data_IF_542635194940
#
_entry.id   IF_542635194940
#
_cell.length_a   1.000
_cell.length_b   1.000
_cell.length_c   1.000
_cell.angle_alpha   90.00
_cell.angle_beta   90.00
_cell.angle_gamma   90.00
#
_symmetry.space_group_name_H-M   'P 1'
#
loop_
_entity.id
_entity.type
_entity.pdbx_description
1 polymer ?
#
# COMPACT_ATOMS: atom_id res chain seq x y z
N UNK A 1 -44.84 -37.84 -62.75
CA UNK A 1 -46.00 -37.69 -63.66
C UNK A 1 -47.14 -37.33 -62.76
N UNK A 2 -47.90 -36.21 -62.98
CA UNK A 2 -48.85 -35.94 -62.14
C UNK A 2 -48.30 -35.44 -60.99
N UNK A 3 -48.36 -34.24 -60.53
CA UNK A 3 -49.11 -33.46 -60.84
C UNK A 3 -50.78 -33.29 -59.71
N UNK A 4 -50.50 -32.69 -57.92
CA UNK A 4 -51.59 -31.94 -57.54
C UNK A 4 -53.06 -32.13 -57.67
N UNK A 5 -53.78 -31.07 -57.45
CA UNK A 5 -54.09 -30.23 -56.31
C UNK A 5 -55.37 -30.13 -54.86
N UNK A 6 -55.33 -29.51 -53.96
CA UNK A 6 -56.70 -28.69 -53.50
C UNK A 6 -57.12 -29.23 -52.31
N UNK A 7 -57.12 -28.46 -51.43
CA UNK A 7 -57.53 -27.78 -50.23
C UNK A 7 -59.26 -27.95 -49.31
N UNK A 8 -59.35 -27.71 -48.83
CA UNK A 8 -59.64 -26.43 -47.85
C UNK A 8 -60.54 -26.47 -46.51
N UNK A 9 -59.71 -25.72 -45.29
CA UNK A 9 -60.85 -24.89 -44.64
C UNK A 9 -61.49 -25.23 -43.06
N UNK A 10 -61.11 -25.03 -41.85
CA UNK A 10 -61.63 -24.44 -40.92
C UNK A 10 -61.95 -25.15 -39.96
N UNK A 11 -62.06 -24.63 -38.64
CA UNK A 11 -63.34 -24.21 -37.45
C UNK A 11 -62.40 -22.95 -36.69
N UNK A 12 -63.13 -21.75 -36.49
CA UNK A 12 -62.97 -20.68 -35.22
C UNK A 12 -63.46 -21.30 -34.00
N UNK A 13 -62.49 -20.60 -33.47
CA UNK A 13 -62.96 -20.59 -32.01
C UNK A 13 -62.71 -19.32 -31.39
N UNK A 14 -63.84 -18.56 -30.77
CA UNK A 14 -63.53 -16.86 -30.29
C UNK A 14 -62.65 -16.32 -28.72
N UNK A 15 -62.00 -14.93 -29.22
CA UNK A 15 -61.84 -14.53 -28.24
C UNK A 15 -62.30 -14.22 -26.80
N UNK A 16 -61.70 -14.04 -25.67
CA UNK A 16 -62.31 -13.70 -24.01
C UNK A 16 -60.73 -12.31 -24.56
N UNK A 17 -61.30 -11.03 -24.21
CA UNK A 17 -60.67 -10.04 -23.82
C UNK A 17 -60.67 -9.79 -22.98
N UNK A 18 -58.64 -9.51 -22.30
CA UNK A 18 -58.51 -9.63 -20.96
C UNK A 18 -57.75 -8.46 -21.34
N UNK A 19 -58.08 -7.39 -20.74
CA UNK A 19 -57.35 -5.98 -20.57
C UNK A 19 -56.18 -6.09 -19.89
N UNK A 20 -55.13 -6.29 -20.41
CA UNK A 20 -53.54 -5.97 -19.46
C UNK A 20 -52.90 -4.59 -20.30
N UNK A 21 -52.83 -4.23 -19.18
CA UNK A 21 -52.02 -2.69 -19.06
C UNK A 21 -50.67 -2.48 -19.14
N UNK A 22 -50.37 -3.10 -20.45
CA UNK A 22 -48.73 -2.10 -20.62
C UNK A 22 -48.18 -1.57 -19.58
N UNK A 23 -47.43 -2.00 -18.53
CA UNK A 23 -46.09 -0.91 -17.78
C UNK A 23 -45.51 -1.51 -18.75
N UNK A 24 -44.84 -0.39 -19.36
CA UNK A 24 -43.76 -0.81 -20.19
C UNK A 24 -42.51 -0.25 -18.95
N UNK A 25 -42.08 -1.72 -19.23
CA UNK A 25 -40.30 -1.44 -18.80
C UNK A 25 -39.41 -0.40 -19.44
N UNK A 26 -39.42 0.33 -18.85
CA UNK A 26 -38.56 0.75 -19.42
C UNK A 26 -37.16 0.21 -19.12
N UNK A 27 -36.20 -0.46 -19.84
CA UNK A 27 -34.84 -0.89 -19.53
C UNK A 27 -34.39 0.49 -19.47
N UNK A 28 -33.85 0.73 -18.00
CA UNK A 28 -32.44 1.41 -18.07
C UNK A 28 -31.18 1.28 -19.05
N UNK A 29 -31.16 2.13 -19.79
CA UNK A 29 -30.12 2.14 -21.07
C UNK A 29 -28.73 1.90 -19.85
N UNK A 30 -27.77 1.07 -20.44
CA UNK A 30 -26.70 0.53 -20.01
C UNK A 30 -25.57 1.58 -19.89
N UNK A 31 -25.51 2.04 -19.41
CA UNK A 31 -24.40 3.10 -19.06
C UNK A 31 -23.10 2.70 -19.44
N UNK A 32 -22.53 2.88 -20.72
CA UNK A 32 -21.36 2.20 -20.91
C UNK A 32 -20.40 2.23 -20.16
N UNK A 33 -20.00 1.28 -19.40
CA UNK A 33 -18.71 0.95 -18.91
C UNK A 33 -17.52 1.67 -19.00
N UNK A 34 -17.00 2.30 -18.65
CA UNK A 34 -15.22 2.73 -18.62
C UNK A 34 -14.13 2.15 -18.78
N UNK A 35 -13.43 1.86 -19.28
CA UNK A 35 -12.28 0.72 -19.15
C UNK A 35 -11.14 1.44 -19.40
N UNK A 36 -10.56 1.43 -18.27
CA UNK A 36 -8.96 2.17 -18.22
C UNK A 36 -7.94 1.82 -19.57
N UNK A 37 -7.37 2.40 -20.04
CA UNK A 37 -6.72 2.20 -21.54
C UNK A 37 -5.55 1.76 -20.59
N UNK A 38 -4.81 3.02 -19.82
CA UNK A 38 -3.34 3.25 -19.12
C UNK A 38 -3.50 3.26 -17.52
N UNK A 39 -2.27 2.87 -17.19
CA UNK A 39 -1.61 3.48 -15.74
C UNK A 39 -0.39 4.19 -15.66
N UNK A 40 -0.04 4.64 -16.87
CA UNK A 40 0.74 5.78 -17.54
C UNK A 40 0.48 7.22 -17.37
N UNK A 41 0.83 7.90 -16.18
CA UNK A 41 0.33 9.37 -15.82
C UNK A 41 0.50 10.02 -17.33
N UNK A 42 1.98 9.92 -18.28
CA UNK A 42 2.06 10.53 -19.15
C UNK A 42 1.11 10.45 -20.09
N UNK A 43 0.43 8.96 -20.41
CA UNK A 43 -0.63 8.59 -21.40
C UNK A 43 -2.21 8.69 -20.70
N UNK A 44 -2.14 9.09 -20.18
CA UNK A 44 -3.56 9.19 -19.11
C UNK A 44 -4.96 9.79 -20.42
N UNK A 45 -5.71 9.56 -20.92
CA UNK A 45 -7.43 10.44 -21.62
C UNK A 45 -8.30 10.13 -20.18
N UNK A 46 -9.45 11.21 -20.89
CA UNK A 46 -10.78 11.01 -19.78
C UNK A 46 -11.37 9.84 -19.81
N UNK A 47 -11.11 9.01 -20.55
CA UNK A 47 -11.49 7.74 -20.66
C UNK A 47 -11.12 6.85 -19.42
N UNK A 48 -10.11 7.32 -18.78
CA UNK A 48 -8.72 6.48 -17.94
C UNK A 48 -9.76 7.16 -16.54
N UNK A 49 -10.55 8.05 -16.60
CA UNK A 49 -11.12 8.27 -15.52
C UNK A 49 -11.96 7.70 -14.53
N UNK A 50 -11.65 7.13 -13.24
CA UNK A 50 -12.46 6.54 -12.44
C UNK A 50 -13.10 7.39 -11.19
N UNK A 51 -14.71 6.26 -10.82
CA UNK A 51 -15.26 7.32 -10.06
C UNK A 51 -15.66 6.23 -8.76
N UNK A 52 -14.73 5.83 -7.27
CA UNK A 52 -14.90 4.99 -6.49
C UNK A 52 -15.35 5.33 -5.21
N UNK A 53 -15.75 7.09 -5.08
CA UNK A 53 -16.13 7.58 -4.72
C UNK A 53 -17.92 6.54 -3.60
N UNK A 54 -17.93 6.40 -2.60
CA UNK A 54 -18.23 5.75 -1.27
C UNK A 54 -18.99 4.19 -1.46
N UNK A 55 -17.82 3.63 -2.34
CA UNK A 55 -17.68 2.36 -2.62
C UNK A 55 -17.23 1.14 -1.56
N UNK A 56 -17.83 0.19 -1.31
CA UNK A 56 -16.96 -0.70 -0.65
C UNK A 56 -16.23 -1.79 -1.26
N UNK A 57 -16.11 -2.18 -2.63
CA UNK A 57 -15.92 -2.68 -3.14
C UNK A 57 -16.22 -2.00 -5.01
N UNK A 58 -15.41 -1.07 -5.22
CA UNK A 58 -15.32 -0.51 -6.33
C UNK A 58 -14.74 -1.18 -7.89
N UNK A 59 -15.43 -1.57 -9.02
CA UNK A 59 -15.70 -2.17 -10.22
C UNK A 59 -14.51 -1.41 -10.90
N UNK A 60 -13.65 -1.77 -11.10
CA UNK A 60 -12.61 -0.80 -12.45
C UNK A 60 -12.94 -2.08 -13.51
N UNK A 61 -12.87 -1.37 -15.08
CA UNK A 61 -12.90 -2.37 -16.03
C UNK A 61 -10.96 -2.02 -16.38
N UNK A 62 -10.69 -2.93 -17.11
CA UNK A 62 -9.13 -2.47 -17.82
C UNK A 62 -9.00 -3.87 -18.71
N UNK A 63 -8.28 -2.96 -19.76
CA UNK A 63 -8.54 -4.09 -21.06
C UNK A 63 -8.43 -5.28 -21.20
N UNK A 64 -7.97 -6.24 -20.51
CA UNK A 64 -8.00 -7.60 -19.78
C UNK A 64 -8.95 -8.05 -19.84
N UNK A 65 -9.51 -7.62 -18.34
CA UNK A 65 -10.46 -7.94 -17.87
C UNK A 65 -11.07 -7.07 -16.55
N UNK A 66 -12.13 -7.56 -15.56
CA UNK A 66 -12.65 -6.62 -14.78
C UNK A 66 -12.02 -6.36 -13.56
N UNK A 67 -11.75 -5.85 -12.90
CA UNK A 67 -11.12 -5.88 -11.16
C UNK A 67 -11.53 -5.54 -10.17
N UNK A 68 -11.24 -5.59 -9.18
CA UNK A 68 -11.94 -4.63 -8.09
C UNK A 68 -10.89 -4.10 -7.12
N UNK A 69 -11.72 -3.25 -6.50
CA UNK A 69 -10.53 -2.05 -5.81
C UNK A 69 -11.33 -2.12 -4.33
N UNK A 70 -10.87 -1.79 -3.28
CA UNK A 70 -11.30 -1.63 -2.14
C UNK A 70 -10.27 -0.93 -1.44
N UNK A 71 -11.15 -0.06 -0.61
CA UNK A 71 -10.85 1.04 0.84
C UNK A 71 -10.11 -0.05 1.46
N UNK A 72 -9.31 0.13 2.42
CA UNK A 72 -8.50 -0.49 3.73
C UNK A 72 -9.72 -0.39 4.85
N UNK A 73 -10.01 -0.94 5.49
CA UNK A 73 -10.76 -0.90 7.16
C UNK A 73 -9.89 -0.58 8.37
N UNK A 74 -10.29 0.86 8.30
CA UNK A 74 -10.02 1.78 9.30
C UNK A 74 -10.63 0.63 10.51
N UNK A 75 -10.02 1.00 12.08
CA UNK A 75 -10.44 0.64 13.27
C UNK A 75 -11.85 0.98 13.77
N UNK A 76 -12.48 2.37 12.69
CA UNK A 76 -13.31 3.12 13.10
C UNK A 76 -15.00 3.18 12.25
N UNK A 77 -14.30 2.47 11.44
CA UNK A 77 -15.43 2.92 10.27
C UNK A 77 -15.49 1.59 9.43
N UNK A 78 -16.83 1.41 8.52
CA UNK A 78 -16.79 0.77 7.22
C UNK A 78 -15.97 1.47 5.58
N UNK A 79 -15.09 0.14 5.71
CA UNK A 79 -13.85 0.16 4.67
C UNK A 79 -14.78 0.76 2.91
N UNK A 80 -15.52 1.92 3.02
CA UNK A 80 -15.79 2.87 1.70
C UNK A 80 -14.52 3.90 1.65
N UNK A 81 -14.38 4.01 0.13
CA UNK A 81 -14.01 5.18 -0.23
C UNK A 81 -14.49 6.22 0.26
N UNK A 82 -13.77 7.21 0.49
CA UNK A 82 -14.42 8.59 0.85
C UNK A 82 -14.84 9.29 -0.44
N UNK A 83 -16.19 9.95 0.08
CA UNK A 83 -16.77 10.71 -1.00
C UNK A 83 -16.08 11.37 -2.26
N UNK A 84 -15.26 11.86 -2.56
CA UNK A 84 -13.89 12.54 -3.05
C UNK A 84 -12.99 11.68 -3.84
N UNK A 85 -13.24 10.32 -3.63
CA UNK A 85 -12.32 9.30 -4.04
C UNK A 85 -12.49 9.21 -5.83
N UNK A 86 -12.32 10.14 -6.64
CA UNK A 86 -12.48 10.25 -8.00
C UNK A 86 -11.46 10.34 -8.99
N UNK A 87 -10.79 10.10 -10.00
CA UNK A 87 -9.55 10.39 -10.44
C UNK A 87 -8.83 9.42 -11.15
N UNK A 88 -7.59 9.42 -11.47
CA UNK A 88 -6.82 8.16 -12.28
C UNK A 88 -6.05 7.29 -11.42
N UNK A 89 -6.28 6.39 -11.61
CA UNK A 89 -5.34 5.21 -11.44
C UNK A 89 -3.64 5.55 -12.26
N UNK A 90 -2.97 4.97 -11.59
CA UNK A 90 -1.47 5.41 -12.02
C UNK A 90 -0.39 4.42 -11.22
N UNK A 91 0.79 4.11 -11.93
CA UNK A 91 1.73 3.92 -11.44
C UNK A 91 2.51 4.67 -10.89
N UNK A 92 3.11 4.79 -9.48
CA UNK A 92 4.23 5.39 -9.24
C UNK A 92 5.38 4.62 -8.54
N UNK A 93 6.75 5.07 -9.37
CA UNK A 93 7.67 4.59 -8.61
C UNK A 93 8.68 5.50 -7.95
N UNK A 94 8.79 5.44 -6.80
CA UNK A 94 9.50 6.17 -6.04
C UNK A 94 11.12 6.07 -6.63
N UNK A 95 11.78 7.69 -6.90
CA UNK A 95 12.62 7.26 -7.58
C UNK A 95 13.94 6.69 -7.15
N UNK A 96 14.11 7.20 -5.72
CA UNK A 96 15.28 6.80 -4.38
C UNK A 96 15.05 5.04 -4.34
N UNK A 97 13.86 4.17 -4.77
CA UNK A 97 13.86 3.00 -4.20
C UNK A 97 13.81 1.84 -5.61
N UNK A 98 13.82 0.52 -4.84
CA UNK A 98 14.02 -0.19 -5.96
C UNK A 98 13.01 -0.62 -6.57
N UNK A 99 12.65 -1.30 -7.80
CA UNK A 99 11.30 -1.94 -8.70
C UNK A 99 10.38 -2.45 -8.12
N UNK A 100 10.91 -3.07 -6.82
CA UNK A 100 9.69 -3.36 -5.73
C UNK A 100 8.96 -2.53 -5.04
N UNK A 101 9.34 -1.41 -4.97
CA UNK A 101 8.54 -0.47 -4.18
C UNK A 101 7.19 0.30 -5.39
N UNK A 102 7.40 0.09 -6.90
CA UNK A 102 6.06 0.45 -7.29
C UNK A 102 5.02 -0.26 -6.57
N UNK A 103 3.88 1.16 -6.97
CA UNK A 103 2.52 1.01 -6.31
C UNK A 103 1.84 1.71 -7.41
N UNK A 104 0.49 0.73 -7.33
CA UNK A 104 -0.66 1.64 -8.20
C UNK A 104 -1.47 2.22 -7.35
N UNK A 105 -1.75 3.83 -7.02
CA UNK A 105 -2.12 4.87 -6.71
C UNK A 105 -3.65 5.01 -7.27
N UNK A 106 -4.32 6.06 -7.01
CA UNK A 106 -5.20 7.13 -6.97
C UNK A 106 -4.66 8.45 -6.81
N UNK A 107 -4.30 9.35 -8.03
CA UNK A 107 -4.26 10.46 -8.37
C UNK A 107 -6.20 11.08 -8.18
N UNK A 108 -6.43 12.04 -7.05
CA UNK A 108 -7.75 12.49 -7.22
C UNK A 108 -7.48 13.87 -7.73
N UNK A 109 -8.69 13.94 -8.75
CA UNK A 109 -8.99 15.42 -9.59
C UNK A 109 -10.55 15.71 -9.80
N UNK A 110 -10.76 16.78 -9.61
CA UNK A 110 -12.32 17.00 -9.71
C UNK A 110 -13.16 16.51 -11.14
N UNK A 111 -12.30 16.26 -12.06
CA UNK A 111 -13.00 16.22 -13.40
C UNK A 111 -11.85 14.88 -14.40
N UNK A 112 -12.63 14.28 -15.14
CA UNK A 112 -11.98 13.83 -15.98
C UNK A 112 -11.02 14.14 -16.77
N UNK A 113 -9.88 15.64 -16.73
CA UNK A 113 -9.31 15.71 -17.30
C UNK A 113 -7.71 15.31 -16.62
N UNK A 114 -6.87 14.90 -17.43
CA UNK A 114 -5.41 14.53 -17.34
C UNK A 114 -4.35 15.28 -17.12
N UNK A 115 -4.77 17.09 -17.65
CA UNK A 115 -4.14 17.76 -16.84
C UNK A 115 -4.02 18.72 -16.45
N UNK A 116 -5.34 17.96 -15.22
CA UNK A 116 -5.00 17.62 -13.77
C UNK A 116 -4.13 17.14 -12.98
N UNK A 117 -3.65 16.10 -13.72
CA UNK A 117 -2.51 15.04 -12.95
C UNK A 117 -1.80 15.56 -11.72
N UNK A 118 -1.01 16.65 -12.21
CA UNK A 118 0.17 17.19 -11.65
C UNK A 118 -0.02 18.18 -10.97
N UNK A 119 -1.84 18.71 -10.68
CA UNK A 119 -2.25 19.54 -9.74
C UNK A 119 -3.17 18.39 -8.46
N UNK A 120 -3.40 17.44 -8.71
CA UNK A 120 -4.22 16.22 -7.89
C UNK A 120 -2.82 15.92 -7.01
N UNK A 121 -3.80 15.74 -5.97
CA UNK A 121 -3.47 15.01 -4.68
C UNK A 121 -3.74 13.82 -4.60
N UNK A 122 -2.58 12.80 -4.00
CA UNK A 122 -3.02 11.26 -3.87
C UNK A 122 -3.87 10.97 -2.89
N UNK A 123 -5.17 9.63 -3.06
CA UNK A 123 -5.98 9.35 -2.31
C UNK A 123 -4.98 9.09 -0.95
N UNK A 124 -5.62 9.16 0.36
CA UNK A 124 -4.81 8.96 1.60
C UNK A 124 -5.68 7.89 2.21
N UNK A 125 -4.78 6.71 2.72
CA UNK A 125 -4.98 6.09 3.81
C UNK A 125 -4.79 6.43 5.41
N UNK A 126 -5.00 6.85 6.17
CA UNK A 126 -4.39 7.86 7.21
C UNK A 126 -3.54 8.64 6.90
N UNK A 127 -2.53 8.41 7.07
CA UNK A 127 -1.57 9.90 6.68
C UNK A 127 -0.34 9.58 5.31
N UNK A 128 -0.80 8.04 4.43
CA UNK A 128 -0.26 7.47 3.84
C UNK A 128 -0.80 7.35 2.42
N UNK A 129 -0.07 7.50 1.53
CA UNK A 129 -1.14 7.59 0.00
C UNK A 129 -1.84 5.90 0.25
N UNK A 130 -3.07 5.69 -0.27
CA UNK A 130 -3.36 4.32 -1.17
C UNK A 130 -3.25 4.35 -1.56
N UNK A 131 -2.74 2.66 -1.77
CA UNK A 131 -1.76 2.22 -2.50
C UNK A 131 -1.75 0.90 -2.74
N UNK A 132 -1.76 -0.07 -4.13
CA UNK A 132 -1.55 -1.49 -4.21
C UNK A 132 0.00 -1.80 -4.66
N UNK A 133 0.73 -2.33 -3.80
CA UNK A 133 1.93 -2.49 -3.66
C UNK A 133 1.96 -3.56 -4.79
N UNK A 134 3.20 -4.05 -5.49
CA UNK A 134 3.40 -5.55 -6.22
C UNK A 134 2.92 -6.90 -6.05
N UNK A 135 3.41 -6.92 -4.91
CA UNK A 135 2.98 -7.93 -4.01
C UNK A 135 1.61 -8.18 -3.96
N UNK A 136 0.83 -7.21 -3.73
CA UNK A 136 -0.76 -7.89 -3.67
C UNK A 136 -1.39 -7.57 -5.12
N UNK A 137 -0.79 -6.98 -6.28
CA UNK A 137 -0.84 -7.17 -7.73
C UNK A 137 -0.54 -8.54 -8.07
N UNK A 138 0.40 -8.91 -7.88
CA UNK A 138 1.07 -10.33 -7.90
C UNK A 138 -0.40 -11.87 -7.67
N UNK A 139 -0.84 -10.93 -6.05
CA UNK A 139 -1.19 -12.34 -5.72
C UNK A 139 -2.41 -12.16 -5.62
N UNK A 140 -2.93 -11.07 -5.27
CA UNK A 140 -4.82 -11.00 -4.89
C UNK A 140 -5.05 -11.24 -6.53
N UNK A 141 -5.99 -12.29 -6.52
CA UNK A 141 -6.88 -12.45 -8.17
C UNK A 141 -7.86 -11.03 -8.32
N UNK A 142 -8.43 -10.57 -7.24
CA UNK A 142 -8.70 -9.63 -8.19
C UNK A 142 -8.53 -7.85 -8.93
N UNK A 143 -6.90 -8.43 -8.57
CA UNK A 143 -6.15 -7.52 -9.16
C UNK A 143 -5.06 -7.88 -10.29
N UNK A 144 -5.21 -8.57 -10.37
CA UNK A 144 -4.82 -9.56 -12.71
C UNK A 144 -4.91 -8.73 -13.16
N UNK A 145 -6.00 -7.94 -13.58
CA UNK A 145 -6.40 -7.09 -14.39
C UNK A 145 -5.08 -5.96 -14.16
N UNK A 146 -5.28 -5.34 -13.34
CA UNK A 146 -4.40 -4.73 -13.11
C UNK A 146 -2.72 -4.70 -13.20
N UNK A 147 -1.88 -5.78 -13.24
CA UNK A 147 -0.93 -6.30 -13.28
C UNK A 147 -0.95 -6.42 -14.27
N UNK A 148 -1.43 -7.18 -15.49
CA UNK A 148 -1.53 -7.42 -17.22
C UNK A 148 -1.45 -6.05 -17.54
N UNK A 149 -2.39 -4.81 -17.24
CA UNK A 149 -2.38 -3.41 -17.54
C UNK A 149 -0.74 -2.77 -17.45
N UNK A 150 0.05 -2.84 -16.07
CA UNK A 150 1.32 -2.66 -15.46
C UNK A 150 2.34 -3.45 -16.66
N UNK A 151 1.74 -4.52 -17.11
CA UNK A 151 3.27 -5.13 -17.91
C UNK A 151 2.91 -4.43 -19.21
N UNK A 152 1.30 -4.53 -20.01
CA UNK A 152 1.07 -4.14 -21.17
C UNK A 152 1.53 -2.84 -21.31
N UNK A 153 1.41 -1.48 -20.34
CA UNK A 153 1.92 -0.39 -20.77
C UNK A 153 3.58 -0.36 -20.44
N UNK A 154 4.14 -1.40 -20.59
CA UNK A 154 5.63 -1.60 -20.35
C UNK A 154 6.38 -0.62 -19.21
N UNK A 155 5.46 -0.62 -17.95
CA UNK A 155 5.63 0.26 -16.72
C UNK A 155 6.19 -1.00 -15.58
N UNK A 156 6.52 -2.37 -15.73
CA UNK A 156 6.79 -3.45 -14.90
C UNK A 156 7.36 -4.73 -16.39
N UNK A 157 8.54 -4.78 -16.20
CA UNK A 157 8.98 -5.94 -16.90
C UNK A 157 8.03 -7.39 -16.37
N UNK A 158 7.92 -7.87 -17.41
CA UNK A 158 6.99 -8.99 -17.30
C UNK A 158 7.73 -10.25 -17.05
N UNK A 159 8.61 -10.00 -16.88
CA UNK A 159 10.00 -11.15 -16.18
C UNK A 159 10.17 -11.47 -14.92
N UNK A 160 10.45 -9.59 -14.44
CA UNK A 160 10.34 -9.51 -12.68
C UNK A 160 8.86 -9.56 -12.41
N UNK A 161 7.63 -9.40 -12.49
CA UNK A 161 6.33 -9.57 -12.17
C UNK A 161 6.66 -11.45 -12.29
N UNK A 162 6.89 -12.10 -12.77
CA UNK A 162 7.10 -13.54 -13.31
C UNK A 162 8.04 -14.33 -11.63
N UNK A 163 8.87 -13.52 -11.70
CA UNK A 163 9.60 -13.63 -10.40
C UNK A 163 9.52 -12.88 -9.55
N UNK A 164 8.70 -12.42 -8.92
CA UNK A 164 8.12 -12.05 -7.81
C UNK A 164 6.83 -13.07 -7.50
N UNK A 165 6.16 -13.32 -8.39
CA UNK A 165 4.75 -14.48 -8.20
C UNK A 165 5.61 -15.57 -7.81
N UNK A 166 6.47 -16.58 -8.47
CA UNK A 166 7.72 -17.56 -7.83
C UNK A 166 8.30 -17.16 -6.53
N UNK A 167 8.88 -16.18 -5.90
CA UNK A 167 9.48 -15.99 -5.07
C UNK A 167 8.46 -15.49 -3.35
N UNK A 168 7.35 -15.45 -3.85
CA UNK A 168 6.19 -14.90 -2.81
C UNK A 168 5.65 -16.31 -2.78
N UNK A 169 5.79 -17.58 -1.87
CA UNK A 169 4.85 -18.20 -1.29
C UNK A 169 3.20 -18.11 -0.87
N UNK A 170 3.65 -16.83 0.09
CA UNK A 170 2.25 -16.01 1.11
C UNK A 170 2.83 -14.16 1.47
N UNK A 171 1.28 -13.83 1.21
CA UNK A 171 1.40 -12.84 1.65
C UNK A 171 1.25 -12.28 3.01
N UNK A 172 2.00 -11.87 3.81
CA UNK A 172 1.58 -10.88 5.23
C UNK A 172 0.56 -10.16 4.47
N UNK A 173 -0.33 -10.42 6.00
CA UNK A 173 -1.14 -9.23 5.23
C UNK A 173 -0.90 -7.94 6.24
N UNK A 174 -0.17 -7.16 5.65
CA UNK A 174 0.15 -5.67 6.02
C UNK A 174 -1.43 -5.06 6.87
N UNK A 175 -1.24 -3.94 7.57
CA UNK A 175 -2.29 -3.49 7.81
C UNK A 175 -1.94 -2.33 6.99
N UNK A 176 -3.22 -1.62 6.27
CA UNK A 176 -2.86 -0.63 4.97
C UNK A 176 -2.38 0.50 5.33
N UNK A 177 -2.38 1.03 6.62
CA UNK A 177 -1.68 2.26 7.44
C UNK A 177 -0.41 1.96 7.99
N UNK A 178 0.25 0.95 7.10
CA UNK A 178 1.38 0.37 7.74
C UNK A 178 2.75 0.94 6.86
N UNK A 179 3.82 1.68 6.72
CA UNK A 179 4.42 1.74 5.97
C UNK A 179 5.58 0.75 5.84
N UNK A 180 6.00 0.76 4.36
CA UNK A 180 6.86 -0.51 4.14
C UNK A 180 8.05 -0.33 3.68
N UNK A 181 9.52 -0.33 4.36
CA UNK A 181 9.99 -0.48 4.28
C UNK A 181 10.84 -1.53 3.36
N UNK A 182 11.59 -0.75 2.22
CA UNK A 182 12.33 -1.14 1.01
C UNK A 182 13.90 -1.16 0.97
N UNK A 183 14.71 -0.33 2.10
CA UNK A 183 15.72 -0.45 2.30
C UNK A 183 15.95 -0.02 3.39
N UNK A 184 17.39 0.07 4.20
CA UNK A 184 17.77 0.03 5.27
C UNK A 184 17.56 1.49 5.65
N UNK A 185 18.21 2.29 5.06
CA UNK A 185 18.58 4.07 5.32
C UNK A 185 17.17 4.66 4.82
N UNK A 186 15.44 4.15 4.22
CA UNK A 186 14.79 4.12 4.35
C UNK A 186 13.99 5.12 5.57
N UNK A 187 13.48 6.87 5.30
CA UNK A 187 12.45 7.39 6.47
C UNK A 187 11.64 6.85 6.68
N UNK A 188 11.53 6.96 8.44
CA UNK A 188 10.18 6.09 8.69
C UNK A 188 9.52 6.78 9.76
N UNK A 189 8.02 7.30 10.11
CA UNK A 189 7.82 7.94 10.89
C UNK A 189 7.43 7.15 12.24
N UNK A 190 7.61 7.65 13.37
CA UNK A 190 7.41 7.48 14.71
C UNK A 190 6.70 8.27 15.72
N UNK A 191 5.59 7.64 15.98
CA UNK A 191 4.56 8.65 16.89
C UNK A 191 5.32 8.17 18.27
N UNK A 192 5.25 9.18 19.33
CA UNK A 192 6.21 8.94 20.40
C UNK A 192 4.80 8.76 21.45
N UNK A 193 3.40 8.93 21.28
CA UNK A 193 2.18 8.26 21.74
C UNK A 193 1.91 6.79 21.68
N UNK A 194 2.65 6.92 20.40
CA UNK A 194 2.08 5.11 20.25
C UNK A 194 2.72 3.96 21.46
N UNK A 195 1.67 3.19 21.17
CA UNK A 195 2.71 1.96 22.46
C UNK A 195 2.85 0.74 21.39
N UNK A 196 2.67 0.97 19.83
CA UNK A 196 3.31 -0.06 19.36
C UNK A 196 3.50 0.99 17.82
N UNK A 197 4.59 0.18 17.23
CA UNK A 197 4.94 0.61 15.82
C UNK A 197 5.10 -0.46 14.85
N UNK A 198 4.46 -0.66 14.13
CA UNK A 198 4.60 -1.65 13.02
C UNK A 198 5.00 -1.04 12.09
N UNK A 199 6.23 -1.89 10.97
CA UNK A 199 6.54 -1.74 9.81
C UNK A 199 6.72 -2.65 8.98
N UNK A 200 6.06 -2.67 7.63
CA UNK A 200 6.32 -3.72 6.73
C UNK A 200 8.05 -3.64 6.46
N UNK A 201 8.32 -4.64 5.87
CA UNK A 201 9.41 -4.86 4.74
C UNK A 201 9.08 -5.92 4.03
N UNK A 202 9.89 -5.15 2.63
CA UNK A 202 9.65 -5.86 1.12
C UNK A 202 10.97 -5.81 0.85
N UNK A 203 11.38 -7.18 0.15
CA UNK A 203 12.84 -7.28 -0.68
C UNK A 203 12.09 -7.78 -2.01
N UNK A 204 12.88 -8.05 -2.88
CA UNK A 204 12.27 -8.59 -4.20
C UNK A 204 12.18 -10.10 -3.87
N UNK A 205 13.17 -10.60 -2.27
CA UNK A 205 13.01 -12.06 -2.64
C UNK A 205 12.09 -12.27 -1.19
N UNK A 206 11.73 -11.28 -0.23
CA UNK A 206 11.18 -11.92 1.27
C UNK A 206 10.74 -10.64 1.78
N UNK A 207 9.74 -10.75 2.54
CA UNK A 207 8.76 -10.12 3.47
C UNK A 207 9.06 -10.37 4.84
N UNK A 208 8.65 -9.49 5.49
CA UNK A 208 8.78 -9.09 6.68
C UNK A 208 8.20 -7.92 7.55
N UNK A 209 7.24 -8.33 8.67
CA UNK A 209 7.15 -7.24 9.48
C UNK A 209 7.83 -6.55 11.29
N UNK A 210 8.08 -5.46 11.44
CA UNK A 210 8.64 -5.53 12.55
C UNK A 210 7.88 -4.70 13.66
N UNK A 211 7.34 -5.14 14.41
CA UNK A 211 6.86 -4.71 15.35
C UNK A 211 7.70 -3.78 16.76
N UNK A 212 7.74 -2.90 16.98
CA UNK A 212 8.30 -1.99 18.23
C UNK A 212 7.23 -1.98 19.27
N UNK A 213 7.07 -3.10 20.15
CA UNK A 213 6.51 -2.55 21.04
C UNK A 213 6.77 -1.65 22.36
N UNK A 214 6.87 -0.46 22.79
CA UNK A 214 6.88 0.05 24.27
C UNK A 214 8.38 0.64 23.80
N UNK A 215 8.67 1.55 22.41
CA UNK A 215 9.88 1.77 21.71
C UNK A 215 10.24 2.89 22.68
N UNK A 216 9.90 3.79 23.37
CA UNK A 216 9.81 4.68 24.58
C UNK A 216 8.83 4.70 25.58
N UNK A 217 8.87 3.15 26.22
CA UNK A 217 8.41 3.16 27.35
C UNK A 217 9.16 3.25 28.57
N UNK A 218 8.86 4.12 29.24
CA UNK A 218 9.59 4.15 30.69
C UNK A 218 9.13 2.73 31.73
N UNK A 219 9.37 2.20 32.28
CA UNK A 219 9.28 0.81 32.97
C UNK A 219 9.35 1.23 34.37
N UNK A 220 9.66 2.01 34.80
CA UNK A 220 9.57 2.59 36.45
C UNK A 220 8.58 2.13 37.06
N UNK A 221 8.49 1.37 38.06
CA UNK A 221 7.37 0.87 38.74
C UNK A 221 6.18 2.39 38.98
N UNK A 222 6.84 3.22 39.57
CA UNK A 222 5.92 4.51 40.13
C UNK A 222 5.51 5.51 39.65
N UNK A 223 5.48 5.41 37.87
CA UNK A 223 4.91 6.31 36.88
C UNK A 223 3.67 6.26 36.61
N UNK A 224 3.01 7.53 36.55
CA UNK A 224 1.45 7.27 36.55
C UNK A 224 0.91 6.99 34.69
N UNK A 225 2.29 8.06 34.03
CA UNK A 225 1.90 7.53 32.25
C UNK A 225 3.69 6.62 32.02
N UNK A 226 3.47 5.43 31.30
CA UNK A 226 4.41 4.61 31.02
C UNK A 226 5.46 5.43 29.48
N UNK A 227 4.57 6.40 29.01
CA UNK A 227 4.75 7.13 27.76
C UNK A 227 5.15 8.10 27.84
N UNK A 228 6.29 8.40 28.53
CA UNK A 228 6.49 9.65 28.81
C UNK A 228 6.63 11.23 27.98
N UNK A 229 6.59 10.90 26.66
CA UNK A 229 6.43 11.90 25.40
C UNK A 229 4.84 11.73 24.63
N UNK A 230 4.99 12.76 23.58
CA UNK A 230 3.80 13.42 22.80
C UNK A 230 4.82 13.75 21.55
N UNK A 231 4.34 13.40 20.98
CA UNK A 231 4.86 14.20 19.00
C UNK A 231 5.30 13.21 18.18
N UNK A 232 5.75 13.24 17.03
CA UNK A 232 6.10 12.50 15.83
C UNK A 232 7.69 12.90 15.63
N UNK A 233 8.10 11.62 15.15
CA UNK A 233 9.70 12.20 14.53
C UNK A 233 9.38 11.67 13.28
N UNK A 234 10.80 11.99 12.29
CA UNK A 234 11.32 11.02 11.20
C UNK A 234 12.20 10.29 11.03
N UNK A 235 12.52 9.10 11.50
CA UNK A 235 13.54 8.58 11.43
C UNK A 235 13.77 7.35 10.30
N UNK A 236 14.80 6.89 10.68
CA UNK A 236 15.67 5.58 9.65
C UNK A 236 16.64 4.79 10.73
N UNK A 237 16.74 3.56 9.96
CA UNK A 237 17.97 2.64 10.62
C UNK A 237 19.53 2.75 9.65
N UNK A 238 20.14 2.75 10.48
CA UNK A 238 21.39 2.84 10.19
C UNK A 238 22.45 1.67 10.86
N UNK A 239 23.81 1.43 10.40
CA UNK A 239 24.50 0.59 10.88
C UNK A 239 25.21 1.76 11.90
N UNK A 240 25.32 0.86 13.11
CA UNK A 240 25.94 1.73 14.10
C UNK A 240 27.15 2.60 14.18
N UNK A 241 27.09 3.45 13.89
CA UNK A 241 28.33 4.36 14.15
C UNK A 241 29.24 4.40 15.43
N UNK A 242 28.94 3.62 16.43
CA UNK A 242 29.30 3.49 17.77
C UNK A 242 30.37 2.65 17.68
N UNK A 243 31.89 3.40 17.88
CA UNK A 243 33.00 1.99 18.18
C UNK A 243 33.05 0.87 18.64
N UNK A 244 31.94 0.63 19.81
CA UNK A 244 32.03 -0.22 20.64
C UNK A 244 30.95 -1.28 19.91
N UNK A 245 30.43 -1.11 18.93
CA UNK A 245 29.50 -1.48 17.73
C UNK A 245 30.66 -1.77 16.77
N UNK A 246 31.74 -2.11 16.05
CA UNK A 246 32.24 -2.31 15.14
C UNK A 246 32.88 -3.54 14.87
N UNK A 247 31.86 -3.86 14.11
CA UNK A 247 32.60 -5.57 13.57
C UNK A 247 33.37 -5.72 12.22
N UNK A 248 34.13 -6.67 12.00
CA UNK A 248 34.13 -7.16 10.70
C UNK A 248 33.11 -6.69 9.81
N UNK A 249 33.04 -6.99 8.27
CA UNK A 249 32.02 -6.95 7.72
C UNK A 249 31.21 -8.36 7.29
N UNK A 250 32.22 -9.18 7.40
CA UNK A 250 31.76 -10.95 7.72
C UNK A 250 30.75 -11.37 8.58
N UNK A 251 30.55 -10.31 9.78
CA UNK A 251 29.51 -10.41 10.58
C UNK A 251 28.29 -9.58 10.66
N UNK A 252 27.06 -10.17 10.93
CA UNK A 252 25.70 -9.09 10.86
C UNK A 252 26.14 -7.82 12.07
N UNK A 253 25.76 -6.30 11.31
CA UNK A 253 26.14 -5.61 11.59
C UNK A 253 25.26 -5.40 13.14
N UNK A 254 25.16 -4.69 13.97
CA UNK A 254 24.51 -3.58 14.75
C UNK A 254 23.91 -2.33 14.04
N UNK A 255 22.63 -2.76 13.98
CA UNK A 255 21.86 -1.36 13.86
C UNK A 255 21.44 -0.56 14.53
N UNK A 256 20.76 0.71 14.64
CA UNK A 256 20.60 1.67 15.61
C UNK A 256 19.38 2.59 14.77
N UNK A 257 18.51 3.33 15.81
CA UNK A 257 17.62 4.29 14.69
C UNK A 257 17.95 5.97 15.40
N UNK A 258 17.88 6.33 13.62
CA UNK A 258 18.91 7.83 13.89
C UNK A 258 17.76 8.67 13.56
N UNK A 259 17.54 9.50 14.57
CA UNK A 259 16.14 10.45 14.32
C UNK A 259 16.78 11.60 13.03
N UNK A 260 15.92 11.63 11.90
CA UNK A 260 16.63 13.02 11.50
C UNK A 260 15.92 13.92 11.17
N UNK A 261 14.19 14.09 11.30
CA UNK A 261 13.45 15.38 11.52
C UNK A 261 12.47 14.90 12.96
N UNK A 262 12.40 15.82 13.49
CA UNK A 262 11.12 16.26 14.83
C UNK A 262 9.78 16.97 13.43
N UNK A 263 8.92 15.97 13.39
CA UNK A 263 8.03 16.23 12.69
C UNK A 263 6.94 17.24 13.34
N UNK A 264 6.53 16.88 14.74
CA UNK A 264 5.57 17.92 15.52
C UNK A 264 6.46 17.59 16.69
N UNK A 265 6.46 18.99 17.55
CA UNK A 265 7.09 19.55 18.74
C UNK A 265 7.19 18.33 20.09
N UNK A 266 7.96 17.98 20.59
CA UNK A 266 7.60 16.74 21.40
C UNK A 266 7.76 17.77 22.71
N UNK A 267 6.99 16.44 23.66
CA UNK A 267 5.93 17.28 24.49
C UNK A 267 6.42 16.22 25.88
N UNK A 268 6.77 16.50 27.10
CA UNK A 268 7.20 15.88 28.33
C UNK A 268 5.49 15.81 28.91
N UNK A 269 5.30 14.39 29.40
CA UNK A 269 3.93 14.33 30.15
C UNK A 269 3.79 15.05 31.78
N UNK A 270 3.38 15.92 32.11
CA UNK A 270 3.81 16.47 33.41
C UNK A 270 4.30 16.14 34.47
N UNK A 271 5.32 16.35 34.98
CA UNK A 271 5.93 15.80 35.79
C UNK A 271 6.37 14.82 35.72
N UNK A 272 7.56 14.95 34.29
CA UNK A 272 8.32 13.29 33.96
C UNK A 272 9.61 14.12 34.35
N UNK A 273 10.66 13.06 34.48
CA UNK A 273 11.92 13.84 35.39
C UNK A 273 13.03 13.60 34.81
N UNK A 274 12.33 13.22 33.16
CA UNK A 274 13.62 13.02 31.87
C UNK A 274 14.06 12.17 32.13
N UNK A 275 13.82 10.47 32.47
CA UNK A 275 14.75 9.40 32.70
C UNK A 275 15.11 9.48 31.41
N UNK A 276 14.43 9.10 30.57
CA UNK A 276 14.22 8.61 29.06
C UNK A 276 14.63 10.20 27.98
N UNK A 277 15.51 10.45 27.36
CA UNK A 277 16.42 11.37 27.30
C UNK A 277 15.35 12.03 25.80
N UNK A 278 14.86 13.85 25.80
CA UNK A 278 14.30 13.57 24.76
C UNK A 278 14.91 13.41 23.52
N UNK A 279 13.97 12.89 22.19
CA UNK A 279 14.71 12.01 21.03
C UNK A 279 15.32 13.95 20.15
N UNK A 280 16.81 14.08 20.19
CA UNK A 280 17.02 15.11 19.12
C UNK A 280 17.23 14.80 18.10
N UNK A 281 17.05 15.85 16.90
CA UNK A 281 17.37 15.85 15.48
C UNK A 281 19.32 14.93 15.20
N UNK A 282 19.11 14.46 14.33
CA UNK A 282 20.29 13.92 14.00
C UNK A 282 21.00 13.08 15.11
N UNK A 283 20.10 13.07 16.04
CA UNK A 283 20.89 11.87 17.17
C UNK A 283 20.03 10.50 17.03
N UNK A 284 21.03 9.43 18.05
CA UNK A 284 20.19 8.50 18.31
C UNK A 284 19.65 8.13 19.30
N UNK A 285 18.23 7.11 18.88
CA UNK A 285 17.11 6.79 19.49
C UNK A 285 17.45 6.24 20.74
N UNK A 286 17.57 6.79 22.17
CA UNK A 286 17.85 6.11 23.64
C UNK A 286 16.66 5.70 24.18
N UNK A 287 16.98 4.47 25.01
CA UNK A 287 15.92 3.57 25.74
C UNK A 287 16.10 4.41 27.26
N UNK A 288 17.92 5.10 27.64
CA UNK A 288 17.76 5.58 28.84
C UNK A 288 18.78 6.79 29.18
N UNK A 289 19.04 7.45 30.23
CA UNK A 289 20.27 8.50 29.73
C UNK A 289 21.24 8.51 29.21
N UNK A 290 22.41 7.19 28.88
CA UNK A 290 23.30 7.31 28.19
C UNK A 290 23.37 5.86 27.36
N UNK A 291 21.70 4.86 26.88
CA UNK A 291 21.59 3.96 26.09
C UNK A 291 21.07 3.80 25.08
N UNK A 292 21.78 4.04 23.89
CA UNK A 292 21.14 4.06 23.08
C UNK A 292 19.88 2.54 22.49
N UNK A 293 19.05 2.43 21.89
CA UNK A 293 18.85 1.67 21.60
C UNK A 293 19.25 1.38 20.09
N UNK A 294 19.93 -0.02 20.26
CA UNK A 294 20.40 -0.98 19.16
C UNK A 294 19.58 -2.30 18.75
N UNK A 295 20.15 -3.08 17.68
CA UNK A 295 19.67 -4.21 17.24
C UNK A 295 20.73 -4.94 16.85
N UNK A 296 21.04 -6.24 17.64
CA UNK A 296 22.03 -6.81 17.65
C UNK A 296 22.16 -7.64 16.69
N UNK A 297 22.50 -7.85 15.55
CA UNK A 297 21.52 -8.94 14.40
C UNK A 297 22.06 -10.30 14.11
N UNK A 298 23.05 -10.57 15.19
CA UNK A 298 23.59 -11.96 15.46
C UNK A 298 22.47 -12.14 16.51
N UNK A 299 21.77 -11.66 17.14
CA UNK A 299 20.77 -12.41 18.01
C UNK A 299 19.64 -13.10 17.73
N UNK A 300 19.71 -14.25 17.74
CA UNK A 300 18.00 -15.00 17.29
C UNK A 300 16.91 -14.36 17.70
N UNK A 301 16.18 -13.71 16.74
CA UNK A 301 14.73 -13.74 17.60
C UNK A 301 13.80 -12.88 15.93
N UNK A 302 12.52 -13.70 15.86
CA UNK A 302 11.90 -13.21 14.64
C UNK A 302 12.23 -11.59 14.06
N UNK A 303 11.80 -10.17 14.84
CA UNK A 303 12.70 -8.97 14.65
C UNK A 303 13.81 -9.00 13.80
N UNK A 304 14.70 -9.95 14.35
CA UNK A 304 16.17 -9.68 13.99
C UNK A 304 16.39 -10.15 12.93
N UNK A 305 15.47 -11.28 12.18
CA UNK A 305 15.24 -11.61 10.76
C UNK A 305 14.97 -11.04 10.35
N UNK A 306 13.79 -10.57 10.53
CA UNK A 306 12.85 -9.40 9.30
C UNK A 306 14.26 -8.22 9.27
N UNK A 307 14.81 -7.79 10.72
CA UNK A 307 15.70 -6.52 10.11
C UNK A 307 17.19 -7.17 9.18
N UNK A 308 16.74 -8.08 9.09
CA UNK A 308 18.53 -9.00 8.67
C UNK A 308 17.88 -8.45 6.98
N UNK A 309 16.26 -8.88 6.62
CA UNK A 309 16.04 -8.62 5.06
C UNK A 309 16.47 -7.40 4.48
N UNK A 310 16.70 -6.08 5.28
CA UNK A 310 16.63 -5.08 4.80
C UNK A 310 18.18 -4.70 4.32
N UNK A 311 18.97 -5.48 5.41
CA UNK A 311 20.84 -5.22 5.21
C UNK A 311 21.17 -6.18 3.76
N UNK A 312 20.25 -7.37 3.83
CA UNK A 312 20.42 -7.95 2.50
C UNK A 312 20.00 -8.14 1.42
N UNK A 313 18.51 -6.99 1.56
CA UNK A 313 18.29 -6.07 0.35
C UNK A 313 19.01 -5.33 -0.22
N UNK A 314 19.75 -4.24 0.94
CA UNK A 314 20.65 -2.95 0.30
C UNK A 314 21.69 -3.88 -0.40
N UNK A 315 22.19 -4.90 0.10
CA UNK A 315 24.15 -5.37 -0.17
C UNK A 315 23.18 -5.74 -1.49
N UNK A 316 22.11 -6.68 -1.83
CA UNK A 316 22.22 -6.79 -3.00
C UNK A 316 22.00 -6.46 -4.16
N UNK A 317 21.14 -4.80 -3.80
CA UNK A 317 20.79 -3.64 -4.41
C UNK A 317 22.67 -3.03 -4.70
N UNK A 318 23.68 -2.95 -3.89
CA UNK A 318 25.05 -2.62 -4.18
C UNK A 318 25.60 -3.14 -4.72
N UNK A 319 24.95 -4.88 -5.04
CA UNK A 319 26.08 -5.23 -6.16
C UNK A 319 24.71 -5.40 -7.25
N UNK A 320 24.34 -4.59 -7.45
CA UNK A 320 23.74 -4.87 -8.67
C UNK A 320 23.01 -5.88 -9.03
N UNK A 321 22.57 -7.38 -8.26
CA UNK A 321 21.63 -8.34 -8.08
C UNK A 321 20.71 -8.03 -8.55
N UNK A 322 19.74 -7.10 -8.16
CA UNK A 322 18.83 -6.57 -8.16
C UNK A 322 18.74 -5.24 -8.94
N UNK A 323 18.71 -5.18 -10.17
CA UNK A 323 19.28 -4.28 -11.44
C UNK A 323 17.53 -3.64 -12.08
N UNK A 324 17.03 -2.38 -11.86
CA UNK A 324 16.51 -1.57 -13.06
C UNK A 324 15.26 -1.96 -13.59
#
# INVERSE_FOLDING_TARGET
>A
MNMLPVQVLRRRALLRVGCATHRGYQTKAKVPHRTIQTLNPDLLEPSDFVDLSNKRWATVYAQSATGFLRYPKNRQRDAQFPSNAKGFLYLHRPPSLPPIAAEIRLRLTPEPNPTLFSTGADLLCGSIPWSIDLPQLVKVKSYAPFEAQVVSDGLIDGGFMDSLKLAWEDVITRRADTQTLYTLAQPFEINLEDTSTLLGILTTRAQGCIIFDHLFRDTRAWLASKHPYRGRILAHFEISPLAQHSRPASRPPVLVIRVLKILTPIESVPGYDMYLPIPAEGGLLSKRRTGTIFFDLEKPSQRIKDLMLLVEGDRAILRGEIGA
#
